data_IF_142808613354
#
_entry.id   IF_142808613354
#
_cell.length_a   1.000
_cell.length_b   1.000
_cell.length_c   1.000
_cell.angle_alpha   90.00
_cell.angle_beta   90.00
_cell.angle_gamma   90.00
#
_symmetry.space_group_name_H-M   'P 1'
#
loop_
_entity.id
_entity.type
_entity.pdbx_description
1 polymer ?
#
# COMPACT_ATOMS: atom_id res chain seq x y z
N UNK A 1 -5.14 7.29 9.05
CA UNK A 1 -5.91 6.66 7.99
C UNK A 1 -5.64 7.55 6.81
N UNK A 2 -6.39 8.66 6.44
CA UNK A 2 -5.85 9.76 5.46
C UNK A 2 -5.02 9.88 5.46
N UNK A 3 -4.25 10.22 6.22
CA UNK A 3 -2.08 10.55 5.98
C UNK A 3 -1.77 9.41 4.51
N UNK A 4 -2.33 8.23 5.42
CA UNK A 4 -1.73 6.85 4.97
C UNK A 4 -2.38 6.88 3.28
N UNK A 5 -3.64 6.69 3.11
CA UNK A 5 -4.24 7.04 1.78
C UNK A 5 -3.85 7.70 0.94
N UNK A 6 -3.32 9.01 1.35
CA UNK A 6 -2.86 10.66 0.56
C UNK A 6 -1.61 10.02 -0.50
N UNK A 7 -0.64 9.29 0.74
CA UNK A 7 0.71 8.82 0.31
C UNK A 7 0.76 7.73 -0.21
N UNK A 8 -0.42 6.51 -0.16
CA UNK A 8 -0.48 5.76 -1.51
C UNK A 8 -0.88 5.97 -2.65
N UNK A 9 -1.75 7.09 -2.67
CA UNK A 9 -2.38 7.65 -4.02
C UNK A 9 -0.68 8.54 -4.66
N UNK A 10 -0.56 9.44 -3.67
CA UNK A 10 1.38 9.73 -4.36
C UNK A 10 1.92 8.60 -5.50
N UNK A 11 1.80 7.46 -4.80
CA UNK A 11 2.41 6.12 -4.89
C UNK A 11 2.18 5.55 -6.10
N UNK A 12 0.15 5.40 -6.59
CA UNK A 12 0.05 5.42 -7.32
C UNK A 12 0.02 6.34 -8.59
N UNK A 13 0.34 7.31 -8.49
CA UNK A 13 0.11 8.73 -9.10
C UNK A 13 -1.80 8.93 -9.17
N UNK A 14 -2.51 8.72 -8.23
CA UNK A 14 -4.02 8.99 -8.69
C UNK A 14 -4.33 10.33 -7.70
N UNK A 15 -5.44 10.59 -7.83
CA UNK A 15 -6.03 11.25 -6.94
C UNK A 15 -6.35 10.25 -5.95
N UNK A 16 -6.59 11.28 -4.34
CA UNK A 16 -7.03 9.86 -2.98
C UNK A 16 -8.17 9.92 -3.21
N UNK A 17 -9.00 10.67 -4.20
CA UNK A 17 -10.33 10.19 -4.11
C UNK A 17 -10.45 9.18 -5.09
N UNK A 18 -9.50 8.57 -5.98
CA UNK A 18 -9.80 7.28 -6.14
C UNK A 18 -9.59 5.97 -5.59
N UNK A 19 -9.09 6.03 -4.32
CA UNK A 19 -8.60 4.67 -3.03
C UNK A 19 -9.36 5.06 -1.71
N UNK A 20 -9.56 3.80 -1.32
CA UNK A 20 -10.14 3.79 -0.24
C UNK A 20 -9.39 2.38 0.39
N UNK A 21 -9.32 2.45 2.10
CA UNK A 21 -8.92 0.96 2.73
C UNK A 21 -9.40 -0.54 1.60
N UNK A 22 -10.09 -0.46 1.33
CA UNK A 22 -10.77 -1.82 0.50
C UNK A 22 -10.15 -1.38 -1.27
N UNK A 23 -9.30 -0.88 -1.47
CA UNK A 23 -8.25 -0.68 -2.85
C UNK A 23 -7.42 -1.79 -2.78
N UNK A 24 -7.78 -2.91 -3.75
CA UNK A 24 -7.16 -4.25 -3.52
C UNK A 24 -6.31 -4.63 -4.81
N UNK A 25 -5.35 -4.98 -4.44
CA UNK A 25 -4.36 -5.85 -5.57
C UNK A 25 -4.81 -6.45 -6.36
N UNK A 26 -4.92 -6.01 -7.79
CA UNK A 26 -5.09 -7.10 -8.82
C UNK A 26 -6.46 -6.27 -9.17
N UNK A 27 -7.29 -5.94 -8.47
CA UNK A 27 -8.61 -5.25 -8.88
C UNK A 27 -8.34 -3.81 -9.07
N UNK A 28 -7.39 -2.73 -8.61
CA UNK A 28 -7.72 -1.44 -8.96
C UNK A 28 -6.76 -1.70 -10.38
N UNK A 29 -6.76 -0.62 -10.71
CA UNK A 29 -5.84 -0.91 -12.28
C UNK A 29 -4.89 -0.12 -12.54
N UNK A 30 -4.44 0.42 -10.77
CA UNK A 30 -3.11 1.15 -10.73
C UNK A 30 -1.93 0.11 -10.02
N UNK A 31 -2.95 -1.20 -9.36
CA UNK A 31 -2.15 -1.99 -8.44
C UNK A 31 -1.83 -3.42 -8.96
N UNK A 32 -0.70 -3.73 -10.21
CA UNK A 32 -0.55 -5.17 -10.21
C UNK A 32 0.76 -5.16 -9.39
N UNK A 33 1.60 -6.12 -10.12
CA UNK A 33 3.25 -6.63 -9.54
C UNK A 33 3.73 -5.84 -9.18
N UNK A 34 4.49 -5.02 -10.34
CA UNK A 34 5.26 -4.59 -9.98
C UNK A 34 4.81 -3.09 -9.45
N UNK A 35 3.98 -2.41 -9.34
CA UNK A 35 3.04 -1.45 -8.45
C UNK A 35 3.30 -1.64 -6.95
N UNK A 36 2.94 -3.02 -6.92
CA UNK A 36 2.85 -3.90 -5.27
C UNK A 36 4.09 -3.45 -4.77
N UNK A 37 5.59 -4.26 -5.62
CA UNK A 37 6.91 -3.96 -4.90
C UNK A 37 7.03 -2.53 -5.28
N UNK A 38 6.94 -1.54 -5.52
CA UNK A 38 7.00 -0.44 -5.34
C UNK A 38 6.17 0.45 -3.88
N UNK A 39 5.28 -0.08 -3.92
CA UNK A 39 4.10 0.42 -2.64
C UNK A 39 5.10 -0.04 -1.23
N UNK A 40 5.36 -1.18 -1.42
CA UNK A 40 5.78 -1.89 -0.09
C UNK A 40 7.45 -1.58 -0.15
N UNK A 41 8.57 -1.30 -0.99
CA UNK A 41 9.55 -0.46 -1.01
C UNK A 41 9.33 0.98 -0.75
N UNK A 42 8.45 1.94 -0.90
CA UNK A 42 7.73 3.37 -0.21
C UNK A 42 7.76 3.52 0.86
N UNK A 43 6.40 2.68 1.01
CA UNK A 43 6.03 2.51 2.96
C UNK A 43 6.74 2.66 3.15
N UNK A 44 7.90 1.20 3.52
CA UNK A 44 8.68 0.76 4.53
C UNK A 44 9.59 2.39 4.74
N UNK A 45 10.32 2.72 3.54
CA UNK A 45 11.04 3.90 3.39
C UNK A 45 10.29 4.68 4.43
N UNK A 46 9.24 5.44 3.71
CA UNK A 46 8.30 6.30 4.48
C UNK A 46 7.92 6.26 6.15
N UNK A 47 7.31 4.86 6.66
CA UNK A 47 7.25 4.78 7.79
C UNK A 47 8.37 3.92 8.24
N UNK A 48 9.60 3.81 7.91
CA UNK A 48 10.49 2.91 8.66
C UNK A 48 10.13 1.82 9.40
N UNK A 49 9.35 1.24 8.70
CA UNK A 49 8.93 -0.27 8.91
C UNK A 49 9.71 -1.50 7.72
N UNK A 50 10.06 -2.60 8.19
CA UNK A 50 10.80 -3.57 7.55
C UNK A 50 9.27 -4.74 7.20
N UNK A 51 9.53 -4.63 5.73
CA UNK A 51 8.28 -5.79 5.58
C UNK A 51 8.53 -6.62 4.69
N UNK A 52 9.16 -8.08 5.30
CA UNK A 52 9.81 -9.59 4.43
C UNK A 52 8.90 -9.47 3.17
N UNK A 53 9.49 -9.95 2.34
CA UNK A 53 9.01 -10.70 1.26
C UNK A 53 7.55 -11.81 1.68
N UNK A 54 7.60 -12.48 2.52
CA UNK A 54 6.52 -13.39 3.03
C UNK A 54 5.06 -12.61 3.68
N UNK A 55 5.45 -11.61 4.19
CA UNK A 55 4.46 -10.54 4.70
C UNK A 55 3.79 -9.63 3.31
N UNK A 56 4.73 -9.30 2.54
CA UNK A 56 4.12 -8.60 1.48
C UNK A 56 3.35 -9.39 0.88
N UNK A 57 3.82 -10.70 0.14
CA UNK A 57 2.62 -11.02 -0.66
C UNK A 57 1.43 -11.65 0.37
N UNK A 58 1.12 -11.36 1.46
CA UNK A 58 -0.25 -11.42 2.37
C UNK A 58 -1.01 -10.34 1.90
N UNK A 59 -0.16 -9.43 1.71
CA UNK A 59 -0.76 -7.83 2.04
C UNK A 59 -1.47 -7.96 0.31
N UNK A 60 -3.17 -7.83 0.44
CA UNK A 60 -4.07 -7.63 -0.66
C UNK A 60 -4.58 -6.31 -0.98
N UNK A 61 -4.90 -5.84 -0.16
CA UNK A 61 -6.00 -4.67 0.81
C UNK A 61 -4.80 -3.54 1.10
N UNK A 62 -4.91 -1.92 0.64
CA UNK A 62 -4.77 -1.21 1.48
C UNK A 62 -5.02 -1.23 2.86
N UNK A 63 -6.04 -1.52 3.48
CA UNK A 63 -6.81 -2.00 4.91
C UNK A 63 -5.30 -3.02 5.37
N UNK A 64 -4.65 -4.06 4.50
CA UNK A 64 -3.97 -4.75 5.69
C UNK A 64 -2.86 -4.41 5.29
N UNK A 65 -2.06 -3.30 4.56
CA UNK A 65 -0.58 -3.04 4.48
C UNK A 65 -1.05 -1.63 5.76
N UNK A 66 -2.00 -0.86 6.21
CA UNK A 66 -2.36 0.23 7.01
C UNK A 66 -2.19 -0.92 8.47
N UNK A 67 -2.56 -1.99 8.45
CA UNK A 67 -3.26 -2.87 9.93
C UNK A 67 -1.53 -3.02 10.45
N UNK A 68 -0.56 -3.66 9.12
CA UNK A 68 0.81 -4.03 9.47
C UNK A 68 1.68 -3.15 9.86
N UNK A 69 1.76 -1.67 9.22
CA UNK A 69 2.23 -0.63 9.64
C UNK A 69 1.80 -0.52 11.20
N UNK A 70 0.86 -0.59 11.17
CA UNK A 70 0.18 -0.36 13.21
C UNK A 70 1.18 -1.06 14.04
N UNK A 71 0.96 -2.63 13.42
CA UNK A 71 1.19 -3.52 14.35
C UNK A 71 2.94 -3.50 14.55
N UNK A 72 3.35 -2.59 13.51
CA UNK A 72 4.78 -2.87 13.77
C UNK A 72 5.49 -2.10 14.76
#
# INVERSE_FOLDING_TARGET
MQDFLNFAAEVFEVDPSEIDETTSLNEFYKWGSLMHLKLIMEIEEKYEVDIPLDDAAKIKSLKDLYSYIQAS
#
